data_IF_417120254561
#
_entry.id   IF_417120254561
#
_cell.length_a   1.000
_cell.length_b   1.000
_cell.length_c   1.000
_cell.angle_alpha   90.00
_cell.angle_beta   90.00
_cell.angle_gamma   90.00
#
_symmetry.space_group_name_H-M   'P 1'
#
loop_
_entity.id
_entity.type
_entity.pdbx_description
1 polymer ?
#
# COMPACT_ATOMS: atom_id res chain seq x y z
N UNK A 1 -5.20 -21.49 0.52
CA UNK A 1 -4.74 -20.90 -1.09
C UNK A 1 -4.09 -19.60 -1.39
N UNK A 2 -3.07 -19.58 -1.74
CA UNK A 2 -2.20 -18.09 -2.03
C UNK A 2 -2.89 -16.81 -2.32
N UNK A 3 -3.47 -16.29 -1.55
CA UNK A 3 -4.10 -14.72 -1.80
C UNK A 3 -2.68 -13.94 -1.98
N UNK A 4 -3.00 -12.73 -2.99
CA UNK A 4 -2.12 -11.94 -3.37
C UNK A 4 -2.61 -10.39 -3.54
N UNK A 5 -2.36 -10.08 -2.79
CA UNK A 5 -2.69 -8.46 -2.91
C UNK A 5 -1.48 -7.63 -3.69
N UNK A 6 -2.55 -6.56 -4.99
CA UNK A 6 -1.39 -6.13 -5.50
C UNK A 6 -1.73 -4.45 -4.41
N UNK A 7 -0.54 -3.69 -5.00
CA UNK A 7 -1.04 -2.12 -3.70
C UNK A 7 -0.82 -1.20 -4.82
N UNK A 8 -1.51 0.03 -4.79
CA UNK A 8 -1.23 0.91 -5.05
C UNK A 8 -1.18 2.24 -4.35
N UNK A 9 -0.53 3.33 -4.13
CA UNK A 9 -0.39 4.35 -4.36
C UNK A 9 -0.96 5.46 -5.45
N UNK A 10 -1.95 5.99 -4.94
CA UNK A 10 -2.39 7.50 -6.36
C UNK A 10 -2.69 8.22 -5.69
N UNK A 11 -1.70 8.97 -6.42
CA UNK A 11 -1.47 10.72 -5.41
C UNK A 11 -1.76 11.37 -7.38
N UNK A 12 -2.46 12.48 -7.46
CA UNK A 12 -2.84 13.31 -8.48
C UNK A 12 -2.66 14.82 -8.08
N UNK A 13 -1.58 15.04 -7.43
CA UNK A 13 -1.22 16.84 -7.53
C UNK A 13 -1.14 17.54 -8.44
N UNK A 14 -1.59 17.38 -9.84
CA UNK A 14 -2.43 18.33 -11.01
C UNK A 14 -3.48 18.53 -10.79
N UNK A 15 -4.45 17.65 -10.46
CA UNK A 15 -5.79 17.91 -10.25
C UNK A 15 -6.02 19.14 -9.10
N UNK A 16 -4.82 19.67 -8.73
CA UNK A 16 -5.35 20.90 -7.28
C UNK A 16 -5.03 21.90 -8.33
N UNK A 17 -4.19 22.09 -9.30
CA UNK A 17 -3.73 23.37 -10.41
C UNK A 17 -5.20 24.03 -11.06
N UNK A 18 -6.03 23.28 -11.49
CA UNK A 18 -7.23 23.46 -12.68
C UNK A 18 -8.32 24.34 -12.08
N UNK A 19 -8.20 24.41 -10.73
CA UNK A 19 -9.66 25.59 -10.18
C UNK A 19 -9.36 27.00 -9.79
N UNK A 20 -8.47 27.78 -10.80
CA UNK A 20 -9.04 29.26 -10.95
C UNK A 20 -9.96 29.87 -11.10
N UNK A 21 -11.03 29.11 -11.74
CA UNK A 21 -12.76 29.27 -12.01
C UNK A 21 -13.51 28.55 -11.94
N UNK A 22 -15.10 29.40 -11.76
CA UNK A 22 -16.08 28.29 -11.58
C UNK A 22 -16.48 27.60 -10.65
N UNK A 23 -17.07 28.92 -9.83
CA UNK A 23 -17.30 28.00 -8.40
C UNK A 23 -19.04 27.49 -8.74
N UNK A 24 -19.52 26.16 -8.19
CA UNK A 24 -20.42 25.67 -8.92
C UNK A 24 -21.47 24.79 -7.19
N UNK A 25 -22.28 25.53 -7.43
CA UNK A 25 -23.23 25.27 -6.01
C UNK A 25 -23.15 23.72 -5.74
N UNK A 26 -23.17 23.37 -4.21
CA UNK A 26 -23.30 22.28 -3.54
C UNK A 26 -24.91 21.66 -3.51
N UNK A 27 -24.62 20.34 -4.18
CA UNK A 27 -25.58 19.07 -4.09
C UNK A 27 -24.85 17.80 -3.33
N UNK A 28 -25.85 17.23 -2.84
CA UNK A 28 -25.32 15.97 -1.47
C UNK A 28 -25.06 14.97 -2.95
N UNK A 29 -23.81 14.66 -2.96
CA UNK A 29 -23.39 13.18 -3.74
C UNK A 29 -23.24 12.43 -2.42
N UNK A 30 -24.86 11.51 -2.56
CA UNK A 30 -24.33 10.44 -1.70
C UNK A 30 -22.77 9.04 -1.70
N UNK A 31 -22.06 9.08 -0.99
CA UNK A 31 -20.89 8.63 -1.54
C UNK A 31 -21.48 7.09 -0.24
N UNK A 32 -21.10 5.88 -1.03
CA UNK A 32 -21.03 4.80 -0.36
C UNK A 32 -19.92 4.44 0.37
N UNK A 33 -19.84 4.79 1.56
CA UNK A 33 -18.74 4.33 2.34
C UNK A 33 -18.86 5.19 3.85
N UNK A 34 -18.29 3.84 4.86
CA UNK A 34 -18.16 4.06 6.32
C UNK A 34 -17.12 5.45 6.33
N UNK A 35 -17.36 6.33 7.43
CA UNK A 35 -17.04 7.93 7.65
C UNK A 35 -16.41 7.17 8.77
N UNK A 36 -16.37 6.22 9.79
CA UNK A 36 -16.31 6.27 11.29
C UNK A 36 -14.89 5.88 11.47
N UNK A 37 -13.53 6.19 10.40
CA UNK A 37 -12.26 6.51 11.17
C UNK A 37 -11.34 7.59 10.19
N UNK A 38 -11.40 8.14 9.47
CA UNK A 38 -10.76 9.38 9.05
C UNK A 38 -11.06 10.53 9.66
N UNK A 39 -10.17 11.19 10.29
CA UNK A 39 -10.17 12.10 10.82
C UNK A 39 -10.68 13.45 10.32
N UNK A 40 -11.88 13.79 10.30
CA UNK A 40 -12.57 14.91 9.55
C UNK A 40 -13.14 15.78 10.40
N UNK A 41 -11.87 16.09 10.80
CA UNK A 41 -11.74 17.66 11.51
C UNK A 41 -10.72 18.32 11.54
N UNK A 42 -10.40 18.80 10.10
CA UNK A 42 -9.83 19.91 9.85
C UNK A 42 -10.25 20.76 8.69
N UNK A 43 -11.37 21.85 8.97
CA UNK A 43 -11.45 22.48 7.62
C UNK A 43 -10.30 23.25 6.78
N UNK A 44 -9.82 22.23 6.21
CA UNK A 44 -8.92 22.59 5.07
C UNK A 44 -9.26 22.95 3.95
N UNK A 45 -8.41 24.02 3.44
CA UNK A 45 -8.76 24.01 1.91
C UNK A 45 -8.55 22.79 0.85
N UNK A 46 -9.11 21.52 1.59
CA UNK A 46 -9.08 20.44 0.85
C UNK A 46 -8.67 20.01 -0.36
N UNK A 47 -7.29 19.37 -0.75
CA UNK A 47 -7.20 19.41 -2.14
C UNK A 47 -7.93 18.38 -3.21
N UNK A 48 -8.20 18.81 -4.13
CA UNK A 48 -9.42 18.34 -4.82
C UNK A 48 -9.14 16.74 -5.22
N UNK A 49 -7.82 16.09 -4.55
CA UNK A 49 -8.06 14.34 -4.73
C UNK A 49 -7.58 14.04 -3.34
N UNK A 50 -8.28 13.34 -3.07
CA UNK A 50 -7.86 12.41 -1.59
C UNK A 50 -6.48 11.83 -1.83
N UNK A 51 -5.78 11.32 -1.34
CA UNK A 51 -4.85 10.27 -1.25
C UNK A 51 -5.30 8.75 -1.77
N UNK A 52 -5.38 8.16 -2.36
CA UNK A 52 -6.07 6.80 -2.58
C UNK A 52 -4.88 5.69 -2.89
N UNK A 53 -5.40 4.64 -1.67
CA UNK A 53 -4.53 3.09 -1.73
C UNK A 53 -5.40 2.60 -2.14
N UNK A 54 -4.93 1.77 -3.52
CA UNK A 54 -5.72 1.13 -4.23
C UNK A 54 -5.15 -0.46 -3.98
N UNK A 55 -6.15 -1.00 -3.69
CA UNK A 55 -5.78 -2.86 -3.00
C UNK A 55 -6.65 -3.57 -4.25
N UNK A 56 -5.48 -4.14 -5.20
CA UNK A 56 -6.35 -5.48 -6.00
C UNK A 56 -5.76 -7.06 -5.65
N UNK A 57 -6.99 -7.80 -5.32
CA UNK A 57 -6.71 -8.86 -4.55
C UNK A 57 -6.93 -9.99 -5.65
N UNK A 58 -5.90 -10.82 -5.96
CA UNK A 58 -5.60 -11.50 -7.30
C UNK A 58 -5.63 -12.86 -6.89
N UNK A 59 -6.10 -13.82 -7.75
CA UNK A 59 -5.41 -15.54 -7.48
C UNK A 59 -4.86 -15.75 -9.02
N UNK A 60 -3.52 -15.50 -8.90
CA UNK A 60 -2.78 -15.94 -9.78
C UNK A 60 -2.24 -16.89 -10.18
N UNK A 61 -2.79 -18.39 -10.12
CA UNK A 61 -2.81 -19.47 -10.37
C UNK A 61 -3.28 -20.19 -9.48
N UNK A 62 -3.34 -21.87 -9.01
CA UNK A 62 -4.06 -23.01 -8.79
C UNK A 62 -3.26 -23.30 -7.32
N UNK A 63 -1.69 -23.73 -7.57
CA UNK A 63 -0.88 -24.39 -6.51
C UNK A 63 0.12 -23.06 -6.96
N UNK A 64 0.37 -22.92 -8.25
CA UNK A 64 1.75 -22.01 -8.15
C UNK A 64 1.26 -20.66 -9.04
N UNK A 65 1.99 -19.68 -9.19
CA UNK A 65 1.50 -18.54 -10.23
C UNK A 65 1.92 -19.29 -11.57
N UNK A 66 1.00 -18.77 -12.04
CA UNK A 66 1.33 -19.14 -13.92
C UNK A 66 1.97 -18.39 -14.30
N UNK A 67 3.08 -18.98 -15.25
CA UNK A 67 4.16 -17.89 -15.67
C UNK A 67 3.61 -16.63 -16.72
N UNK A 68 2.64 -16.99 -16.92
CA UNK A 68 1.94 -16.04 -17.71
C UNK A 68 1.72 -14.36 -17.24
N UNK A 69 1.83 -14.63 -15.98
CA UNK A 69 1.69 -13.48 -14.83
C UNK A 69 2.98 -12.83 -14.74
N UNK A 70 4.21 -13.36 -14.72
CA UNK A 70 5.63 -12.95 -13.96
C UNK A 70 6.08 -11.89 -14.79
N UNK A 71 5.87 -11.85 -16.12
CA UNK A 71 6.04 -10.65 -16.15
C UNK A 71 5.78 -9.53 -16.04
N UNK A 72 3.94 -9.32 -16.05
CA UNK A 72 3.11 -8.15 -15.82
C UNK A 72 3.33 -7.66 -14.66
N UNK A 73 3.76 -8.78 -13.85
CA UNK A 73 3.82 -8.83 -12.33
C UNK A 73 4.94 -7.88 -12.02
N UNK A 74 6.03 -8.22 -12.49
CA UNK A 74 7.01 -7.09 -12.52
C UNK A 74 7.13 -5.98 -13.17
N UNK A 75 6.25 -5.92 -14.09
CA UNK A 75 6.40 -4.12 -14.46
C UNK A 75 5.22 -3.77 -13.48
N UNK A 76 4.44 -4.18 -12.81
CA UNK A 76 3.61 -3.49 -11.68
C UNK A 76 4.82 -3.28 -10.88
N UNK A 77 5.21 -3.59 -10.35
CA UNK A 77 6.88 -3.02 -9.14
C UNK A 77 7.49 -1.78 -9.87
N UNK A 78 7.28 -1.45 -11.26
CA UNK A 78 8.04 -1.02 -11.99
C UNK A 78 7.22 0.54 -11.74
N UNK A 79 6.15 0.23 -11.40
CA UNK A 79 5.36 1.63 -11.38
C UNK A 79 5.70 2.75 -10.39
N UNK A 80 5.53 3.81 -10.38
CA UNK A 80 6.07 5.17 -9.82
C UNK A 80 5.37 4.77 -8.79
N UNK A 81 3.60 4.44 -8.72
CA UNK A 81 2.94 4.09 -7.47
C UNK A 81 2.37 3.14 -6.90
N UNK A 82 3.56 2.07 -6.89
CA UNK A 82 3.35 0.66 -6.68
C UNK A 82 4.16 0.85 -5.34
N UNK A 83 3.25 0.36 -4.31
CA UNK A 83 3.09 -0.30 -3.08
C UNK A 83 3.95 -1.72 -2.15
N UNK A 84 4.32 -1.99 -4.00
CA UNK A 84 4.43 -3.71 -4.01
C UNK A 84 2.95 -4.75 -3.96
N UNK A 85 3.43 -5.74 -3.01
CA UNK A 85 2.42 -7.03 -3.11
C UNK A 85 2.53 -7.60 -1.67
N UNK A 86 1.01 -8.01 -1.26
CA UNK A 86 1.48 -9.13 -0.30
C UNK A 86 0.66 -10.80 -0.77
N UNK A 87 1.93 -11.36 0.12
CA UNK A 87 1.04 -12.69 -0.69
C UNK A 87 1.74 -13.79 -0.02
N UNK A 88 1.31 -15.29 0.08
CA UNK A 88 1.90 -16.32 0.29
C UNK A 88 0.98 -17.23 0.73
N UNK A 89 1.41 -18.57 1.66
CA UNK A 89 1.04 -19.47 2.24
C UNK A 89 0.47 -19.10 3.26
N UNK A 90 -0.83 -19.83 4.00
CA UNK A 90 -0.83 -19.77 5.27
C UNK A 90 0.68 -19.90 6.22
N UNK A 91 0.57 -19.17 7.09
CA UNK A 91 1.57 -19.43 8.04
C UNK A 91 3.13 -19.00 7.72
N UNK A 92 3.06 -18.38 6.39
CA UNK A 92 4.12 -17.91 5.54
C UNK A 92 3.79 -16.84 4.10
N UNK A 93 3.35 -15.67 5.01
CA UNK A 93 3.21 -14.41 4.46
C UNK A 93 4.31 -13.42 4.25
N UNK A 94 4.38 -12.57 3.35
CA UNK A 94 5.69 -12.06 2.85
C UNK A 94 5.19 -10.73 2.56
N UNK A 95 5.67 -9.55 2.64
CA UNK A 95 5.53 -7.90 1.79
C UNK A 95 6.49 -8.00 0.65
N UNK A 96 6.34 -8.38 -0.82
CA UNK A 96 7.22 -8.46 -1.41
C UNK A 96 7.40 -6.25 -2.35
N UNK A 97 8.93 -6.24 -2.18
CA UNK A 97 8.94 -5.10 -1.70
C UNK A 97 9.40 -4.54 -3.25
N UNK A 98 9.72 -5.29 -4.66
CA UNK A 98 10.55 -5.39 -5.78
C UNK A 98 11.04 -6.59 -6.08
N UNK A 99 11.91 -6.93 -7.32
CA UNK A 99 12.52 -7.96 -8.22
C UNK A 99 13.93 -7.65 -8.24
N UNK A 100 15.05 -8.59 -8.27
CA UNK A 100 15.99 -8.47 -9.36
C UNK A 100 16.13 -10.08 -10.04
N UNK A 101 16.38 -9.70 -11.09
CA UNK A 101 16.07 -10.79 -12.22
C UNK A 101 15.01 -11.42 -12.07
N UNK A 102 15.31 -12.99 -11.50
CA UNK A 102 13.92 -13.64 -11.36
C UNK A 102 13.35 -13.88 -9.93
N UNK A 103 14.32 -13.05 -8.99
CA UNK A 103 13.80 -13.43 -7.68
C UNK A 103 12.75 -12.42 -7.18
N UNK A 104 12.18 -12.48 -6.30
CA UNK A 104 11.40 -11.30 -5.80
C UNK A 104 12.05 -10.95 -4.27
N UNK A 105 12.38 -9.76 -3.53
CA UNK A 105 12.74 -8.97 -2.43
C UNK A 105 11.51 -8.36 -1.90
N UNK A 106 11.85 -9.07 -0.64
CA UNK A 106 10.59 -9.16 0.35
C UNK A 106 10.96 -8.64 1.99
N UNK A 107 9.99 -8.07 2.79
CA UNK A 107 10.39 -8.42 4.26
C UNK A 107 9.64 -9.39 4.52
N UNK A 108 9.91 -9.79 5.97
CA UNK A 108 9.66 -11.29 6.31
C UNK A 108 9.42 -11.30 7.95
N UNK A 109 7.63 -11.05 7.97
CA UNK A 109 7.25 -11.59 9.82
C UNK A 109 7.70 -11.67 10.52
N UNK A 110 8.21 -12.98 10.24
CA UNK A 110 8.39 -14.25 10.76
C UNK A 110 9.25 -14.43 12.08
N UNK A 111 9.67 -12.93 12.49
CA UNK A 111 10.59 -13.21 13.69
C UNK A 111 9.63 -12.27 14.81
N UNK A 112 9.49 -13.00 15.76
CA UNK A 112 8.40 -12.35 17.35
C UNK A 112 9.56 -11.31 17.92
N UNK A 113 9.70 -10.66 17.83
CA UNK A 113 10.54 -9.43 18.76
C UNK A 113 9.38 -9.18 20.09
N UNK A 114 10.20 -8.04 21.42
CA UNK A 114 9.20 -7.73 23.00
C UNK A 114 8.18 -6.51 21.71
N UNK A 115 7.36 -7.10 22.41
CA UNK A 115 6.63 -5.21 22.42
C UNK A 115 7.47 -4.38 22.70
N UNK A 116 7.34 -2.37 22.16
CA UNK A 116 8.22 -1.71 21.99
C UNK A 116 6.82 -0.61 23.32
N UNK A 117 7.28 -0.22 23.98
CA UNK A 117 6.41 0.54 25.05
C UNK A 117 6.59 1.96 24.41
N UNK A 118 5.53 3.30 24.00
CA UNK A 118 6.08 4.33 24.09
C UNK A 118 6.16 4.83 25.12
N UNK A 119 7.31 6.13 24.81
CA UNK A 119 7.45 7.14 25.97
C UNK A 119 6.37 7.83 25.98
N UNK A 120 6.60 8.91 27.32
CA UNK A 120 5.77 9.83 27.89
C UNK A 120 5.04 10.90 26.89
N UNK A 121 6.37 11.41 26.24
CA UNK A 121 6.59 12.34 25.23
C UNK A 121 5.54 11.80 23.57
N UNK A 122 5.42 10.34 23.61
CA UNK A 122 5.12 9.77 22.57
C UNK A 122 5.94 9.31 21.40
N UNK A 123 7.12 9.55 21.64
CA UNK A 123 8.02 9.24 21.04
C UNK A 123 8.72 7.14 21.16
N UNK A 124 8.89 6.37 20.43
CA UNK A 124 9.70 5.19 20.62
C UNK A 124 10.76 5.05 20.07
N UNK A 125 11.52 4.06 20.50
CA UNK A 125 12.74 3.34 19.60
C UNK A 125 12.07 2.41 18.41
N UNK A 126 12.93 3.15 17.30
CA UNK A 126 12.32 2.60 16.22
C UNK A 126 13.15 1.54 15.55
N UNK A 127 13.82 1.29 16.13
CA UNK A 127 15.17 0.11 15.81
C UNK A 127 14.81 -1.14 14.65
N UNK A 128 13.85 -1.52 15.68
CA UNK A 128 12.92 -2.93 15.25
C UNK A 128 12.15 -3.13 14.59
N UNK A 129 11.82 -1.74 14.03
CA UNK A 129 10.79 -1.74 12.55
C UNK A 129 11.42 -1.45 11.46
N UNK A 130 12.85 -1.43 11.40
CA UNK A 130 14.18 -1.44 10.39
C UNK A 130 14.71 -2.55 10.16
N UNK A 131 14.56 -3.25 8.77
CA UNK A 131 15.17 -4.22 8.72
C UNK A 131 16.15 -3.66 8.45
N UNK A 132 17.93 -4.12 8.81
CA UNK A 132 19.21 -3.36 8.34
C UNK A 132 19.64 -4.91 8.05
N UNK A 133 19.13 -5.65 7.77
CA UNK A 133 19.69 -7.12 7.69
C UNK A 133 19.77 -6.93 5.57
N UNK A 134 20.51 -7.54 4.72
CA UNK A 134 20.25 -7.84 3.18
C UNK A 134 18.91 -8.50 2.89
N UNK A 135 18.22 -7.68 2.08
CA UNK A 135 16.99 -8.08 1.81
C UNK A 135 17.01 -9.08 1.58
N UNK A 136 15.95 -10.08 2.12
CA UNK A 136 15.66 -11.68 1.86
C UNK A 136 15.27 -11.86 -0.16
N UNK A 137 15.34 -12.67 -0.35
CA UNK A 137 15.54 -13.49 -2.00
C UNK A 137 15.23 -14.32 -2.17
#
# INVERSE_FOLDING_TARGET
LPKTVFMQQLCMPWLDFDRGACAVSEEPREMNGDLEGACALAEEETALWKPLVLLIPLRLGLSDINEAYIEPLKQCFMMPQSLGVIGGKPNSAHYFIGFVGDELIYLDPHTTQPAVDPNEDGQFPDDSYHCQHPPCR
#
